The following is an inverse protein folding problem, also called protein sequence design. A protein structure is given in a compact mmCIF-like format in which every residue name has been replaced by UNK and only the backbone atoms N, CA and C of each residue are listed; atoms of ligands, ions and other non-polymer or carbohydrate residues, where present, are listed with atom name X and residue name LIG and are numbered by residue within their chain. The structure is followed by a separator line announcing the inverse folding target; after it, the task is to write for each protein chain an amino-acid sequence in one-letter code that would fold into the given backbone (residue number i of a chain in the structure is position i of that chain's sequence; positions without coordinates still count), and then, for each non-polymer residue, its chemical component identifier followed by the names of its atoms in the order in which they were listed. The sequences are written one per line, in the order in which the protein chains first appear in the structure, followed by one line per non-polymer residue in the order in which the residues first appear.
data_IF_896757593853
#
_entry.id   IF_896757593853
#
_cell.length_a   1.000
_cell.length_b   1.000
_cell.length_c   1.000
_cell.angle_alpha   90.00
_cell.angle_beta   90.00
_cell.angle_gamma   90.00
#
_symmetry.space_group_name_H-M   'P 1'
#
loop_
_entity.id
_entity.type
_entity.pdbx_description
1 polymer ?
#
# COMPACT_ATOMS: atom_id res chain seq x y z
N UNK A 1 35.89 8.22 -41.88
CA UNK A 1 36.11 8.45 -40.10
C UNK A 1 37.10 9.18 -40.08
N UNK A 2 37.22 9.85 -39.15
CA UNK A 2 38.30 10.82 -38.49
C UNK A 2 39.05 10.50 -37.74
N UNK A 3 40.15 10.27 -38.21
CA UNK A 3 41.82 9.60 -37.38
C UNK A 3 41.78 10.00 -35.98
N UNK A 4 40.79 10.98 -35.70
CA UNK A 4 41.36 11.66 -34.06
C UNK A 4 39.74 11.52 -33.14
N UNK A 5 40.23 9.88 -32.36
CA UNK A 5 39.32 9.24 -31.27
C UNK A 5 38.15 10.71 -30.76
N UNK A 6 38.37 11.35 -30.42
CA UNK A 6 37.48 12.79 -29.66
C UNK A 6 36.35 12.92 -30.37
N UNK A 7 37.08 13.03 -32.40
CA UNK A 7 36.05 13.54 -33.21
C UNK A 7 34.84 12.50 -33.70
N UNK A 8 35.08 11.31 -33.07
CA UNK A 8 34.75 9.85 -33.28
C UNK A 8 33.22 9.99 -32.74
N UNK A 9 33.39 10.46 -31.74
CA UNK A 9 31.62 10.49 -31.21
C UNK A 9 30.84 11.61 -32.03
N UNK A 10 31.64 12.67 -32.55
CA UNK A 10 30.66 13.76 -32.88
C UNK A 10 30.02 13.54 -34.77
N UNK A 11 31.40 12.34 -35.09
CA UNK A 11 30.70 11.86 -36.70
C UNK A 11 29.78 11.45 -37.14
N UNK A 12 28.92 10.75 -36.32
CA UNK A 12 27.21 10.52 -36.25
C UNK A 12 26.15 11.93 -36.46
N UNK A 13 26.60 12.62 -35.73
CA UNK A 13 26.15 13.87 -36.01
C UNK A 13 26.69 15.17 -36.44
N UNK A 14 27.69 14.63 -37.59
CA UNK A 14 27.70 16.00 -38.49
C UNK A 14 27.21 16.51 -39.50
N UNK A 15 26.38 16.23 -39.97
CA UNK A 15 25.22 16.57 -40.62
C UNK A 15 24.64 18.17 -39.83
N UNK A 16 24.31 18.10 -38.57
CA UNK A 16 24.04 18.79 -37.56
C UNK A 16 24.48 19.77 -37.03
N UNK A 17 26.08 19.88 -37.13
CA UNK A 17 27.08 20.84 -36.87
C UNK A 17 27.51 21.83 -37.62
N UNK A 18 27.62 22.53 -37.04
CA UNK A 18 28.03 24.15 -38.23
C UNK A 18 28.88 25.27 -37.26
N UNK A 19 29.65 25.60 -37.76
CA UNK A 19 30.50 26.85 -36.77
C UNK A 19 29.34 28.17 -37.15
N UNK A 20 28.93 29.18 -36.15
CA UNK A 20 28.59 30.31 -36.11
C UNK A 20 29.35 31.37 -35.27
N UNK A 21 29.70 32.22 -35.34
CA UNK A 21 30.60 33.38 -34.58
C UNK A 21 31.29 32.77 -33.28
N UNK A 22 32.21 32.02 -34.26
CA UNK A 22 33.48 31.24 -33.61
C UNK A 22 33.00 30.33 -32.71
N UNK A 23 31.31 29.56 -32.05
CA UNK A 23 30.99 29.06 -31.71
C UNK A 23 30.26 28.03 -32.16
N UNK A 24 30.90 26.31 -32.03
CA UNK A 24 29.96 25.02 -32.42
C UNK A 24 28.78 25.09 -32.26
N UNK A 25 28.16 24.89 -33.53
CA UNK A 25 26.70 23.99 -32.92
C UNK A 25 26.13 22.65 -33.04
N UNK A 26 25.23 22.55 -32.47
CA UNK A 26 24.36 21.15 -32.80
C UNK A 26 22.94 21.53 -33.08
N UNK A 27 22.52 21.91 -34.23
CA UNK A 27 21.30 22.87 -34.80
C UNK A 27 21.18 24.01 -34.03
N UNK A 28 20.43 24.35 -33.67
CA UNK A 28 19.98 25.82 -32.91
C UNK A 28 21.00 25.58 -30.52
N UNK A 29 21.21 24.51 -30.67
CA UNK A 29 22.37 24.31 -29.14
C UNK A 29 23.28 24.46 -29.52
N UNK A 30 24.47 25.22 -28.24
CA UNK A 30 25.90 25.45 -28.26
C UNK A 30 26.47 23.44 -28.01
N UNK A 31 27.36 23.41 -28.55
CA UNK A 31 28.46 22.60 -27.94
C UNK A 31 29.53 22.88 -27.08
N UNK A 32 29.41 22.60 -26.10
CA UNK A 32 30.38 22.93 -25.13
C UNK A 32 31.98 21.81 -25.40
N UNK A 33 32.81 22.62 -24.98
CA UNK A 33 33.95 22.18 -24.81
C UNK A 33 34.36 20.89 -23.25
N UNK A 34 34.49 19.73 -23.26
CA UNK A 34 34.88 18.69 -22.32
C UNK A 34 34.98 19.26 -21.60
N UNK A 35 36.26 20.51 -21.08
CA UNK A 35 36.22 21.53 -19.62
C UNK A 35 35.33 22.18 -19.24
N UNK A 36 33.85 21.91 -19.88
CA UNK A 36 33.23 23.47 -19.43
C UNK A 36 31.82 21.90 -19.06
N UNK A 37 32.03 20.85 -19.52
CA UNK A 37 30.74 20.30 -19.14
C UNK A 37 30.25 20.15 -17.60
N UNK A 38 31.05 19.72 -16.63
CA UNK A 38 30.47 19.57 -15.06
C UNK A 38 29.95 21.11 -14.87
N UNK A 39 30.48 22.47 -15.62
CA UNK A 39 30.02 23.50 -14.82
C UNK A 39 28.54 24.12 -15.56
N UNK A 40 28.36 23.54 -16.48
CA UNK A 40 27.17 23.38 -17.55
C UNK A 40 26.38 22.34 -17.11
N UNK A 41 26.76 20.82 -16.29
CA UNK A 41 25.70 20.12 -16.14
C UNK A 41 25.08 20.67 -14.55
N UNK A 42 26.24 21.61 -13.81
CA UNK A 42 25.68 22.13 -12.32
C UNK A 42 25.39 22.87 -12.74
N UNK A 43 24.88 24.12 -13.65
CA UNK A 43 23.84 25.13 -13.98
C UNK A 43 22.82 24.45 -14.77
N UNK A 44 22.51 23.27 -15.12
CA UNK A 44 21.62 22.49 -15.53
C UNK A 44 21.09 22.18 -14.31
N UNK A 45 21.18 21.78 -13.01
CA UNK A 45 21.00 21.13 -12.16
C UNK A 45 20.51 22.19 -11.39
N UNK A 46 20.96 23.39 -11.09
CA UNK A 46 20.88 23.81 -10.15
C UNK A 46 19.45 24.19 -9.72
N UNK A 47 18.35 24.12 -9.86
CA UNK A 47 17.08 23.77 -9.33
C UNK A 47 16.84 22.40 -8.45
N UNK A 48 17.88 21.78 -8.56
CA UNK A 48 17.12 20.05 -7.82
C UNK A 48 16.33 19.45 -8.87
N UNK A 49 15.76 19.97 -9.61
CA UNK A 49 14.75 19.49 -10.62
C UNK A 49 14.89 17.74 -11.02
N UNK A 50 13.84 17.09 -11.68
CA UNK A 50 14.02 15.96 -11.53
C UNK A 50 14.76 15.94 -13.25
N UNK A 51 15.18 14.34 -13.38
CA UNK A 51 15.63 14.34 -15.18
C UNK A 51 15.03 14.70 -16.01
N UNK A 52 13.77 14.64 -15.75
CA UNK A 52 13.15 15.35 -17.21
C UNK A 52 13.21 16.49 -17.38
N UNK A 53 13.35 17.44 -16.40
CA UNK A 53 13.34 18.61 -16.69
C UNK A 53 14.41 19.47 -16.71
N UNK A 54 15.39 18.51 -16.32
CA UNK A 54 17.09 18.93 -16.44
C UNK A 54 17.12 18.49 -18.13
N UNK A 55 16.77 17.37 -18.64
CA UNK A 55 17.03 17.47 -19.88
C UNK A 55 15.82 18.41 -20.86
N UNK A 56 14.59 18.80 -20.41
CA UNK A 56 14.30 19.89 -21.05
C UNK A 56 15.39 20.83 -20.92
N UNK A 57 15.14 21.61 -20.08
CA UNK A 57 16.65 22.56 -19.92
C UNK A 57 17.43 22.67 -20.66
N UNK A 58 18.23 21.15 -20.53
CA UNK A 58 19.99 20.85 -21.79
C UNK A 58 19.14 21.00 -23.57
N UNK A 59 17.81 20.16 -23.81
CA UNK A 59 17.15 20.92 -24.98
C UNK A 59 17.30 21.79 -25.32
N UNK A 60 16.90 23.38 -24.52
CA UNK A 60 16.63 24.26 -24.76
C UNK A 60 17.97 25.12 -25.63
N UNK A 61 19.30 24.93 -25.09
CA UNK A 61 20.24 25.52 -25.09
C UNK A 61 21.78 24.93 -25.46
N UNK A 62 21.63 23.70 -24.56
CA UNK A 62 23.14 23.28 -24.90
C UNK A 62 23.20 20.99 -25.76
N UNK A 63 24.40 20.85 -26.07
CA UNK A 63 24.23 19.63 -26.44
C UNK A 63 25.93 19.33 -26.62
N UNK A 64 26.17 17.66 -26.44
CA UNK A 64 27.30 17.23 -26.73
C UNK A 64 27.20 15.83 -26.70
N UNK A 65 27.96 14.66 -27.44
CA UNK A 65 27.67 13.35 -26.82
C UNK A 65 27.89 12.49 -25.49
N UNK A 66 26.67 12.49 -25.53
CA UNK A 66 26.64 11.60 -23.75
C UNK A 66 26.21 12.43 -22.61
N UNK A 67 25.39 13.70 -23.32
CA UNK A 67 24.71 14.87 -22.25
C UNK A 67 23.63 14.04 -21.29
N UNK A 68 23.02 13.47 -22.20
CA UNK A 68 21.50 12.67 -21.24
C UNK A 68 22.43 11.90 -19.54
N UNK A 69 23.18 11.11 -20.52
CA UNK A 69 24.06 10.44 -19.16
C UNK A 69 24.31 10.68 -18.51
N UNK A 70 25.36 12.27 -18.15
CA UNK A 70 25.59 13.17 -17.71
C UNK A 70 24.81 13.78 -16.63
N UNK A 71 23.51 14.22 -17.54
CA UNK A 71 22.53 14.78 -16.11
C UNK A 71 21.94 13.86 -15.26
N UNK A 72 21.71 12.28 -15.71
CA UNK A 72 21.42 10.84 -14.54
C UNK A 72 22.13 10.85 -14.00
N UNK A 73 23.40 11.21 -13.99
CA UNK A 73 24.70 10.66 -13.42
C UNK A 73 24.86 11.86 -12.15
N UNK A 74 24.61 13.03 -12.88
CA UNK A 74 24.54 14.30 -11.67
C UNK A 74 23.11 14.39 -10.92
N UNK A 75 22.04 14.52 -11.24
CA UNK A 75 20.55 13.91 -10.65
C UNK A 75 20.74 12.54 -9.76
N UNK A 76 21.36 11.52 -9.43
CA UNK A 76 21.37 10.33 -9.30
C UNK A 76 22.14 10.30 -7.97
N UNK A 77 23.84 11.01 -8.56
CA UNK A 77 24.58 11.53 -7.21
C UNK A 77 24.30 12.93 -6.23
N UNK A 78 23.27 13.48 -6.55
CA UNK A 78 23.21 14.76 -5.75
C UNK A 78 22.42 14.21 -4.42
N UNK A 79 23.20 14.42 -3.51
CA UNK A 79 22.86 14.21 -1.75
C UNK A 79 21.45 15.31 -1.90
N UNK A 80 21.52 16.67 -2.48
CA UNK A 80 20.17 17.57 -2.06
C UNK A 80 18.91 16.18 -2.85
N UNK A 81 19.19 15.94 -3.68
CA UNK A 81 17.84 15.39 -4.41
C UNK A 81 17.61 13.81 -3.69
N UNK A 82 19.18 13.11 -3.70
CA UNK A 82 17.99 11.70 -2.86
C UNK A 82 17.94 11.84 -1.11
N UNK A 83 17.96 13.13 -0.34
CA UNK A 83 17.73 13.52 0.76
C UNK A 83 16.21 13.54 0.51
N UNK A 84 15.64 14.79 -0.70
CA UNK A 84 13.91 14.93 -0.28
C UNK A 84 13.18 13.89 -1.23
N UNK A 85 13.82 13.14 -2.04
CA UNK A 85 13.23 11.92 -2.76
C UNK A 85 12.13 11.55 -2.08
N UNK A 86 10.73 11.41 -1.96
CA UNK A 86 9.67 11.23 -1.47
C UNK A 86 9.94 9.30 -1.23
N UNK A 87 10.46 8.74 -0.01
CA UNK A 87 9.96 7.32 0.62
C UNK A 87 8.67 6.75 -0.42
N UNK A 88 8.94 6.04 -1.33
CA UNK A 88 7.56 4.78 -1.27
C UNK A 88 7.29 4.16 -0.36
N UNK A 89 6.45 4.81 0.47
CA UNK A 89 5.68 3.72 1.47
C UNK A 89 5.68 2.22 1.37
N UNK A 90 6.27 1.32 1.32
CA UNK A 90 5.56 0.06 1.25
C UNK A 90 4.38 0.01 0.80
N UNK A 91 3.78 -0.43 0.05
CA UNK A 91 2.21 -0.78 0.09
C UNK A 91 1.57 -1.51 1.48
N UNK A 92 1.01 -1.39 2.42
CA UNK A 92 0.32 -2.09 3.25
C UNK A 92 0.33 -3.47 2.72
N UNK A 93 0.63 -4.33 3.48
CA UNK A 93 0.37 -5.95 2.77
C UNK A 93 -1.34 -5.91 3.41
N UNK A 94 -1.97 -5.65 2.52
CA UNK A 94 -3.66 -6.24 3.04
C UNK A 94 -3.90 -7.58 4.15
N UNK A 95 -3.92 -7.36 4.99
CA UNK A 95 -4.79 -8.15 6.27
C UNK A 95 -5.29 -9.12 5.23
N UNK A 96 -5.40 -10.24 4.91
CA UNK A 96 -6.49 -11.09 4.47
C UNK A 96 -7.51 -11.20 4.80
N UNK A 97 -8.73 -10.84 3.63
CA UNK A 97 -10.05 -10.63 4.39
C UNK A 97 -10.41 -12.70 5.11
N UNK A 98 -11.43 -11.95 5.97
CA UNK A 98 -11.90 -13.59 7.14
C UNK A 98 -12.83 -13.86 5.95
N UNK A 99 -12.25 -15.62 5.96
CA UNK A 99 -13.04 -16.47 5.32
C UNK A 99 -13.91 -16.64 5.70
N UNK A 100 -14.99 -16.19 7.06
CA UNK A 100 -16.20 -16.84 8.00
C UNK A 100 -16.75 -15.55 8.64
N UNK A 101 -17.79 -15.51 8.88
CA UNK A 101 -18.10 -14.58 10.36
C UNK A 101 -17.79 -14.58 11.33
N UNK A 102 -17.22 -14.30 11.75
CA UNK A 102 -16.82 -13.93 13.66
C UNK A 102 -15.69 -14.77 13.82
N UNK A 103 -14.89 -14.30 12.36
CA UNK A 103 -13.58 -15.51 12.48
C UNK A 103 -12.27 -14.04 13.06
N UNK A 104 -12.64 -13.04 12.82
CA UNK A 104 -11.65 -11.80 12.73
C UNK A 104 -12.91 -10.52 13.34
N UNK A 105 -11.98 -10.50 14.56
CA UNK A 105 -13.03 -8.73 14.80
C UNK A 105 -12.46 -7.71 15.56
N UNK A 106 -12.75 -6.52 15.15
CA UNK A 106 -12.23 -5.23 15.39
C UNK A 106 -12.83 -5.01 16.80
N UNK A 107 -11.97 -4.16 17.77
CA UNK A 107 -12.74 -3.44 18.51
C UNK A 107 -12.20 -2.03 18.59
N UNK A 108 -12.52 -1.04 19.23
CA UNK A 108 -12.55 0.38 19.83
C UNK A 108 -13.28 0.47 20.82
N UNK A 109 -12.85 1.79 21.32
CA UNK A 109 -13.31 2.19 22.67
C UNK A 109 -13.57 4.03 21.94
N UNK A 110 -14.53 4.06 22.21
CA UNK A 110 -15.41 5.71 22.01
C UNK A 110 -15.74 6.41 23.04
N UNK A 111 -16.02 7.47 23.35
CA UNK A 111 -17.03 8.78 24.05
C UNK A 111 -17.67 9.38 22.95
N UNK A 112 -18.93 9.44 23.35
CA UNK A 112 -20.30 9.71 23.31
C UNK A 112 -20.95 10.79 24.49
N UNK A 113 -21.43 12.00 24.44
CA UNK A 113 -22.41 12.31 25.59
C UNK A 113 -22.04 12.11 26.95
N UNK A 114 -20.62 12.02 26.83
CA UNK A 114 -20.01 11.95 27.91
C UNK A 114 -20.25 10.33 28.80
N UNK A 115 -20.59 9.89 27.74
CA UNK A 115 -20.31 7.93 28.35
C UNK A 115 -19.25 7.26 27.06
N UNK A 116 -18.58 6.31 28.23
CA UNK A 116 -17.83 5.40 27.57
C UNK A 116 -18.47 4.43 26.52
N UNK A 117 -18.14 4.12 25.60
CA UNK A 117 -18.70 2.34 25.15
C UNK A 117 -17.48 1.72 24.24
N UNK A 118 -17.75 0.54 24.73
CA UNK A 118 -17.02 -0.50 23.53
C UNK A 118 -17.68 -0.64 22.38
N UNK A 119 -17.19 -0.93 21.11
CA UNK A 119 -17.65 -0.93 19.59
C UNK A 119 -16.83 -2.57 19.53
N UNK A 120 -17.55 -3.35 18.65
CA UNK A 120 -17.00 -4.46 18.37
C UNK A 120 -17.52 -4.79 16.90
N UNK A 121 -16.96 -4.89 15.68
CA UNK A 121 -17.10 -5.10 14.25
C UNK A 121 -16.72 -6.31 14.31
N UNK A 122 -17.95 -7.02 13.22
CA UNK A 122 -16.86 -8.48 12.67
C UNK A 122 -16.45 -7.60 11.20
N UNK A 123 -15.15 -8.74 10.73
CA UNK A 123 -14.88 -7.89 9.46
C UNK A 123 -15.24 -8.60 8.54
N UNK A 124 -16.17 -9.55 9.02
CA UNK A 124 -16.84 -10.18 7.47
C UNK A 124 -17.87 -9.77 7.36
N UNK A 125 -18.95 -10.05 7.83
CA UNK A 125 -20.79 -9.53 8.06
C UNK A 125 -20.21 -7.67 7.89
N UNK A 126 -19.26 -7.37 8.86
CA UNK A 126 -19.46 -5.67 9.25
C UNK A 126 -20.67 -5.77 10.23
N UNK A 127 -21.05 -6.33 10.78
CA UNK A 127 -22.03 -6.65 12.15
C UNK A 127 -21.26 -5.96 13.51
N UNK A 128 -22.20 -4.89 13.71
CA UNK A 128 -21.47 -3.67 15.29
C UNK A 128 -22.22 -4.52 15.93
N UNK A 129 -21.61 -4.77 17.19
CA UNK A 129 -22.23 -4.71 18.70
C UNK A 129 -21.17 -3.57 19.56
N UNK A 130 -22.46 -2.67 20.31
CA UNK A 130 -22.17 -1.43 21.07
C UNK A 130 -22.60 -1.96 22.26
N UNK A 131 -21.61 -1.86 23.44
CA UNK A 131 -21.75 -1.60 24.65
C UNK A 131 -21.32 -0.57 26.03
N UNK A 132 -22.43 0.39 26.11
CA UNK A 132 -21.77 0.70 27.21
C UNK A 132 -20.64 0.44 28.11
N UNK A 133 -19.51 1.16 28.88
CA UNK A 133 -19.03 0.82 30.13
C UNK A 133 -18.85 1.96 30.94
N UNK A 134 -18.93 1.37 32.04
CA UNK A 134 -18.90 2.12 33.18
C UNK A 134 -17.89 2.61 33.33
N UNK A 135 -16.68 1.94 33.47
CA UNK A 135 -15.13 2.74 33.35
C UNK A 135 -14.04 2.54 31.42
N UNK A 136 -13.21 2.84 31.43
CA UNK A 136 -11.87 2.43 30.63
C UNK A 136 -11.00 1.68 31.29
N UNK A 137 -11.52 0.83 31.64
CA UNK A 137 -10.66 -0.76 32.61
C UNK A 137 -10.68 -1.76 31.32
N UNK A 138 -9.25 -2.74 31.59
CA UNK A 138 -9.37 -3.87 30.85
C UNK A 138 -10.57 -4.83 31.43
N UNK A 139 -10.64 -4.76 32.87
CA UNK A 139 -11.70 -5.61 33.47
C UNK A 139 -12.98 -5.47 33.13
N UNK A 140 -13.87 -3.82 32.96
CA UNK A 140 -14.83 -3.55 32.07
C UNK A 140 -15.32 -3.73 30.57
N UNK A 141 -14.04 -3.42 30.16
CA UNK A 141 -14.00 -4.50 28.70
C UNK A 141 -14.13 -5.75 28.52
N UNK A 142 -13.79 -6.94 29.14
CA UNK A 142 -13.62 -7.91 29.03
C UNK A 142 -15.02 -8.33 29.98
N UNK A 143 -15.91 -7.41 30.80
CA UNK A 143 -16.87 -7.73 31.18
C UNK A 143 -18.03 -7.75 30.60
N UNK A 144 -17.39 -6.71 29.29
CA UNK A 144 -18.87 -6.19 27.95
C UNK A 144 -18.24 -7.45 26.88
N UNK A 145 -17.24 -8.08 26.88
CA UNK A 145 -16.88 -8.78 25.91
C UNK A 145 -16.93 -10.10 26.12
N UNK A 146 -17.48 -10.78 27.15
CA UNK A 146 -17.73 -12.34 27.21
C UNK A 146 -19.25 -12.19 27.51
N UNK A 147 -20.38 -11.34 27.56
CA UNK A 147 -21.62 -11.73 26.77
C UNK A 147 -21.67 -12.40 25.12
N UNK A 148 -21.44 -10.91 24.78
CA UNK A 148 -20.86 -11.10 23.33
C UNK A 148 -20.65 -12.49 22.56
N UNK A 149 -19.63 -12.95 23.27
CA UNK A 149 -18.71 -14.04 22.84
C UNK A 149 -19.67 -15.32 23.13
N UNK A 150 -20.45 -15.01 24.28
CA UNK A 150 -21.41 -16.37 24.94
C UNK A 150 -22.64 -16.07 23.80
N UNK A 151 -23.05 -15.45 23.13
CA UNK A 151 -24.32 -15.13 22.25
C UNK A 151 -23.69 -15.73 20.42
N UNK A 152 -22.33 -15.18 20.37
CA UNK A 152 -21.84 -15.39 19.11
C UNK A 152 -20.35 -16.33 18.81
N UNK A 153 -20.12 -16.59 19.59
CA UNK A 153 -19.33 -18.08 20.23
C UNK A 153 -17.78 -17.00 19.90
N UNK A 154 -16.62 -17.66 20.51
CA UNK A 154 -15.16 -17.12 20.28
C UNK A 154 -14.27 -16.83 19.28
N UNK A 155 -13.90 -15.83 19.11
CA UNK A 155 -13.67 -15.33 17.52
C UNK A 155 -11.95 -16.08 17.61
N UNK A 156 -11.58 -16.25 16.61
CA UNK A 156 -9.75 -16.84 15.97
C UNK A 156 -9.42 -15.50 16.25
N UNK A 157 -9.07 -14.17 15.95
CA UNK A 157 -8.99 -12.83 15.98
C UNK A 157 -9.34 -11.61 16.40
N UNK A 158 -8.88 -11.08 17.61
CA UNK A 158 -9.41 -10.41 18.09
C UNK A 158 -8.30 -8.54 17.94
N UNK A 159 -8.79 -7.80 16.95
CA UNK A 159 -7.81 -6.50 17.04
C UNK A 159 -8.48 -5.63 17.83
N UNK A 160 -7.45 -5.05 18.52
CA UNK A 160 -8.14 -3.62 19.16
C UNK A 160 -6.78 -2.28 18.72
N UNK A 161 -7.20 -1.08 18.85
CA UNK A 161 -6.18 -0.31 19.11
C UNK A 161 -5.19 -0.78 20.27
N UNK A 162 -3.73 -0.14 20.37
CA UNK A 162 -2.73 -0.05 21.51
C UNK A 162 -3.04 0.68 22.89
N UNK A 163 -4.42 0.79 22.96
CA UNK A 163 -5.03 1.43 24.18
C UNK A 163 -4.24 0.66 25.62
N UNK A 164 -4.16 1.48 26.39
CA UNK A 164 -3.79 0.72 27.81
C UNK A 164 -4.36 -0.56 28.79
N UNK A 165 -5.88 -0.32 27.98
CA UNK A 165 -6.66 -1.26 28.85
C UNK A 165 -6.85 -2.72 27.47
N UNK A 166 -6.20 -2.57 26.48
CA UNK A 166 -6.11 -3.60 25.70
C UNK A 166 -5.02 -4.40 25.59
N UNK A 167 -3.88 -3.45 25.96
CA UNK A 167 -2.07 -4.03 26.14
C UNK A 167 -1.93 -4.18 27.10
N UNK A 168 -3.11 -4.48 28.43
CA UNK A 168 -2.57 -5.01 29.74
C UNK A 168 -2.54 -6.55 30.05
N UNK A 169 -1.73 -6.88 30.62
CA UNK A 169 -1.58 -8.74 31.02
C UNK A 169 -2.90 -8.64 31.70
N UNK A 170 -3.54 -8.40 32.03
CA UNK A 170 -5.10 -8.84 32.17
C UNK A 170 -6.02 -9.40 31.39
N UNK A 171 -5.94 -8.45 29.74
CA UNK A 171 -6.22 -8.69 28.50
C UNK A 171 -5.96 -10.31 27.81
N UNK A 172 -4.59 -10.07 27.88
CA UNK A 172 -3.35 -10.94 27.54
C UNK A 172 -4.03 -12.52 28.09
N UNK A 173 -4.50 -12.64 29.26
CA UNK A 173 -4.72 -13.85 30.50
C UNK A 173 -6.14 -13.97 29.89
N UNK A 174 -6.63 -13.04 29.86
CA UNK A 174 -8.52 -13.68 28.85
C UNK A 174 -8.37 -13.86 27.45
N UNK A 175 -7.52 -13.41 26.82
CA UNK A 175 -7.20 -14.05 24.88
C UNK A 175 -6.76 -15.88 25.48
N UNK A 176 -5.50 -15.34 26.40
CA UNK A 176 -4.93 -16.78 26.51
C UNK A 176 -6.10 -18.12 27.35
N UNK A 177 -6.97 -17.79 27.96
CA UNK A 177 -8.02 -18.51 28.79
C UNK A 177 -8.86 -18.95 27.81
N UNK A 178 -8.99 -17.89 26.51
CA UNK A 178 -10.74 -18.10 25.83
C UNK A 178 -9.86 -18.91 24.37
N UNK A 179 -8.95 -18.73 24.09
CA UNK A 179 -8.06 -19.11 23.04
C UNK A 179 -8.08 -18.54 21.87
N UNK A 180 -8.72 -17.29 21.84
CA UNK A 180 -8.54 -16.22 20.69
C UNK A 180 -6.67 -15.67 20.77
N UNK A 181 -6.44 -15.18 19.45
CA UNK A 181 -4.92 -14.39 19.19
C UNK A 181 -6.04 -12.90 19.26
N UNK A 182 -5.28 -11.88 20.52
CA UNK A 182 -5.28 -10.67 20.61
C UNK A 182 -4.07 -10.26 19.71
N UNK A 183 -4.74 -9.16 18.82
CA UNK A 183 -3.10 -8.23 18.26
C UNK A 183 -4.12 -6.81 18.29
N UNK A 184 -2.60 -5.75 18.36
CA UNK A 184 -3.20 -4.14 18.69
C UNK A 184 -2.37 -3.72 17.62
N UNK A 185 -2.90 -2.73 16.76
CA UNK A 185 -2.83 -1.88 15.39
C UNK A 185 -1.51 -1.30 16.45
N UNK A 186 -0.55 -1.27 15.72
CA UNK A 186 0.81 -0.61 16.35
C UNK A 186 0.73 0.89 15.73
N UNK A 187 1.21 1.94 16.17
CA UNK A 187 0.81 3.65 16.11
C UNK A 187 1.31 3.64 14.60
N UNK A 188 2.21 2.99 14.08
CA UNK A 188 2.92 3.06 12.45
C UNK A 188 1.78 2.55 11.47
N UNK A 189 0.85 1.41 11.89
CA UNK A 189 0.10 0.98 11.48
C UNK A 189 -1.63 0.87 11.67
N UNK A 190 -1.82 2.21 11.67
CA UNK A 190 -3.48 2.53 12.43
C UNK A 190 -4.80 1.87 11.34
N UNK A 191 -4.07 1.99 10.17
CA UNK A 191 -4.68 1.41 8.93
C UNK A 191 -5.54 -0.13 9.38
N UNK A 192 -4.60 -1.30 10.35
CA UNK A 192 -5.08 -2.41 10.49
C UNK A 192 -6.41 -2.39 11.83
N UNK A 193 -6.84 -1.50 12.10
CA UNK A 193 -8.04 -1.72 12.82
C UNK A 193 -9.09 -0.45 12.27
N UNK A 194 -8.77 0.36 11.15
CA UNK A 194 -9.33 1.06 9.94
C UNK A 194 -10.70 1.13 10.46
N UNK A 195 -11.41 -0.09 10.22
CA UNK A 195 -12.33 -0.89 10.19
C UNK A 195 -13.37 -0.40 11.15
N UNK A 196 -12.75 -0.40 12.68
CA UNK A 196 -13.64 -0.44 13.64
C UNK A 196 -13.31 1.27 13.95
N UNK A 197 -12.56 1.69 13.54
CA UNK A 197 -12.81 3.52 13.40
C UNK A 197 -13.45 4.26 12.28
N UNK A 198 -13.92 3.37 11.76
CA UNK A 198 -14.96 3.69 10.22
C UNK A 198 -16.48 3.49 11.17
N UNK A 199 -16.48 2.38 11.67
CA UNK A 199 -17.78 1.82 12.35
C UNK A 199 -17.76 2.30 13.51
N UNK A 200 -16.76 3.42 14.61
CA UNK A 200 -17.21 4.03 15.25
C UNK A 200 -18.15 5.25 14.90
N UNK A 201 -17.26 5.97 14.04
CA UNK A 201 -18.33 7.27 13.34
C UNK A 201 -19.52 7.01 12.87
N UNK A 202 -19.86 5.77 12.27
CA UNK A 202 -21.32 5.28 11.90
C UNK A 202 -22.16 4.90 13.43
N UNK A 203 -21.64 4.38 13.82
CA UNK A 203 -22.45 4.26 15.87
C UNK A 203 -22.52 5.66 16.58
N UNK A 204 -21.53 6.55 16.16
CA UNK A 204 -21.80 7.77 16.62
C UNK A 204 -23.14 9.01 16.06
N UNK A 205 -22.97 8.71 14.64
CA UNK A 205 -23.83 9.28 13.76
C UNK A 205 -25.35 8.49 13.97
N UNK A 206 -25.56 7.15 14.20
CA UNK A 206 -26.81 7.04 14.74
C UNK A 206 -27.31 7.17 15.96
N UNK A 207 -26.36 7.16 17.25
CA UNK A 207 -26.60 7.74 18.60
C UNK A 207 -26.86 8.91 18.86
N UNK A 208 -26.37 9.92 17.55
CA UNK A 208 -26.71 11.38 17.37
C UNK A 208 -28.08 11.56 16.63
N UNK A 209 -28.46 10.85 15.69
CA UNK A 209 -29.83 11.07 15.13
C UNK A 209 -31.17 10.86 15.91
N UNK A 210 -30.96 9.23 16.55
CA UNK A 210 -32.02 8.67 16.66
C UNK A 210 -32.16 8.28 18.39
N UNK A 211 -33.10 8.48 19.15
CA UNK A 211 -33.83 8.61 21.05
C UNK A 211 -33.59 7.10 21.13
N UNK A 212 -33.57 5.87 20.20
CA UNK A 212 -33.30 4.94 20.38
C UNK A 212 -31.98 4.76 20.06
N UNK A 213 -30.82 4.65 20.75
CA UNK A 213 -29.61 3.49 20.28
C UNK A 213 -29.99 1.95 19.48
N UNK A 214 -30.33 1.74 19.87
CA UNK A 214 -30.32 -0.36 19.91
C UNK A 214 -31.48 -0.61 18.15
N UNK A 215 -32.13 0.20 18.30
CA UNK A 215 -33.35 0.31 17.76
C UNK A 215 -32.53 0.73 16.28
N UNK A 216 -31.79 1.84 16.32
CA UNK A 216 -31.09 2.62 15.41
C UNK A 216 -29.99 1.08 14.64
N UNK A 217 -29.38 0.84 15.77
CA UNK A 217 -27.93 -0.68 15.34
C UNK A 217 -28.82 -1.56 14.73
N UNK A 218 -29.75 -2.43 15.29
CA UNK A 218 -30.36 -3.22 14.59
C UNK A 218 -30.93 -2.81 13.48
N UNK A 219 -31.87 -1.91 12.92
CA UNK A 219 -32.33 -1.13 11.62
C UNK A 219 -30.76 -1.03 10.63
N UNK A 220 -29.60 -0.63 11.41
CA UNK A 220 -28.36 -1.23 10.15
C UNK A 220 -27.96 -2.26 10.30
N UNK A 221 -27.57 -2.77 10.84
CA UNK A 221 -26.96 -4.55 11.18
C UNK A 221 -27.97 -5.14 10.36
N UNK A 222 -29.69 -5.23 10.02
CA UNK A 222 -30.47 -5.71 9.15
C UNK A 222 -30.22 -5.58 7.82
N UNK A 223 -29.89 -4.55 7.38
CA UNK A 223 -30.11 -4.06 5.91
C UNK A 223 -28.60 -4.65 5.11
N UNK A 224 -27.70 -5.40 6.02
CA UNK A 224 -26.13 -5.83 5.41
C UNK A 224 -27.32 -7.38 4.69
N UNK A 225 -27.55 -7.19 3.25
CA UNK A 225 -28.02 -8.85 2.83
C UNK A 225 -26.56 -9.48 2.62
N UNK A 226 -26.93 -10.47 2.15
CA UNK A 226 -25.56 -11.27 2.29
C UNK A 226 -25.05 -11.27 0.90
N UNK A 227 -25.91 -10.71 -0.06
CA UNK A 227 -24.99 -10.51 -1.51
C UNK A 227 -24.42 -9.52 -1.36
N UNK A 228 -25.01 -8.53 -0.45
CA UNK A 228 -23.46 -6.84 -0.28
C UNK A 228 -22.58 -7.59 0.34
N UNK A 229 -22.33 -8.25 1.38
CA UNK A 229 -21.58 -8.79 2.01
C UNK A 229 -20.41 -9.91 0.59
N UNK A 230 -20.83 -10.46 -0.36
CA UNK A 230 -20.52 -11.62 -0.76
C UNK A 230 -19.64 -10.54 -2.04
N UNK A 231 -20.74 -9.37 -2.87
CA UNK A 231 -20.19 -8.62 -3.48
C UNK A 231 -18.82 -7.77 -3.28
N UNK A 232 -18.71 -7.24 -1.64
CA UNK A 232 -17.48 -6.84 -0.81
C UNK A 232 -16.76 -7.40 -1.04
N UNK A 233 -16.34 -9.07 -0.82
CA UNK A 233 -15.59 -10.04 -0.33
C UNK A 233 -15.03 -10.03 -2.01
N UNK A 234 -15.58 -9.76 -2.71
CA UNK A 234 -15.19 -9.90 -4.85
C UNK A 234 -14.25 -9.07 -4.80
N UNK A 235 -15.38 -7.84 -4.26
CA UNK A 235 -14.41 -6.72 -4.84
C UNK A 235 -12.93 -6.65 -3.93
N UNK A 236 -13.10 -6.86 -2.87
CA UNK A 236 -12.02 -7.00 -1.77
C UNK A 236 -10.70 -7.89 -2.46
N UNK A 237 -10.89 -8.97 -2.55
CA UNK A 237 -10.15 -10.03 -3.50
C UNK A 237 -9.55 -9.24 -4.62
N UNK A 238 -10.57 -9.23 -5.49
CA UNK A 238 -10.13 -8.50 -7.17
C UNK A 238 -9.40 -7.14 -6.72
N UNK A 239 -9.77 -6.42 -5.82
CA UNK A 239 -8.90 -5.12 -5.35
C UNK A 239 -7.00 -5.81 -5.16
N UNK A 240 -7.26 -6.69 -4.43
CA UNK A 240 -5.83 -7.38 -3.53
C UNK A 240 -5.68 -8.07 -5.00
N UNK A 241 -6.13 -8.78 -5.82
CA UNK A 241 -4.67 -9.38 -6.87
C UNK A 241 -4.45 -8.32 -7.86
N UNK A 242 -5.62 -7.26 -8.17
CA UNK A 242 -4.86 -5.97 -8.59
C UNK A 242 -3.95 -5.82 -8.26
N UNK A 243 -3.44 -5.57 -6.94
CA UNK A 243 -2.59 -4.70 -6.27
C UNK A 243 -1.32 -5.67 -6.45
N UNK A 244 -1.26 -7.13 -6.42
CA UNK A 244 -0.37 -8.04 -6.17
C UNK A 244 -0.12 -7.75 -7.64
N UNK A 245 -0.53 -8.12 -8.72
CA UNK A 245 -0.38 -7.88 -10.20
C UNK A 245 0.29 -6.84 -11.02
N UNK A 246 0.49 -5.83 -10.18
CA UNK A 246 0.52 -4.52 -9.90
C UNK A 246 2.08 -4.28 -9.65
N UNK A 247 2.08 -5.22 -8.34
CA UNK A 247 3.29 -5.17 -7.25
C UNK A 247 4.70 -5.57 -8.22
N UNK A 248 4.11 -7.35 -8.58
CA UNK A 248 5.13 -8.12 -9.11
C UNK A 248 5.06 -8.43 -10.65
N UNK A 249 4.64 -7.02 -11.34
CA UNK A 249 4.39 -7.44 -12.95
C UNK A 249 3.71 -8.87 -13.49
N UNK A 250 2.64 -9.64 -12.53
CA UNK A 250 2.22 -10.67 -12.62
C UNK A 250 1.47 -10.38 -13.90
N UNK A 251 2.28 -11.00 -15.14
CA UNK A 251 0.72 -11.61 -16.04
C UNK A 251 -0.32 -12.36 -15.79
N UNK A 252 -1.11 -12.52 -16.61
CA UNK A 252 -1.84 -13.88 -16.46
C UNK A 252 -1.63 -14.55 -17.32
N UNK A 253 -1.09 -15.51 -17.00
CA UNK A 253 -0.39 -16.67 -18.28
C UNK A 253 -1.64 -17.51 -18.69
N UNK A 254 -1.68 -17.80 -20.14
CA UNK A 254 -2.45 -18.49 -20.54
C UNK A 254 -2.78 -19.91 -19.82
N UNK A 255 -4.00 -20.21 -19.80
CA UNK A 255 -4.29 -21.59 -19.26
C UNK A 255 -2.84 -23.33 -19.61
N UNK A 256 -2.49 -23.55 -18.70
CA UNK A 256 -1.41 -24.83 -19.12
C UNK A 256 -2.64 -26.32 -19.81
N UNK A 257 -2.22 -26.13 -21.19
CA UNK A 257 -3.15 -27.44 -21.60
C UNK A 257 -2.76 -28.67 -21.21
N UNK A 258 -2.65 -29.31 -21.15
CA UNK A 258 -1.82 -31.03 -21.31
C UNK A 258 -0.92 -31.32 -22.43
N UNK A 259 0.07 -31.59 -21.94
CA UNK A 259 0.84 -31.30 -22.78
C UNK A 259 2.26 -30.22 -22.76
N UNK A 260 2.06 -29.08 -22.53
CA UNK A 260 2.56 -27.93 -22.44
C UNK A 260 4.07 -28.26 -21.98
N UNK A 261 4.99 -28.03 -22.45
CA UNK A 261 6.12 -28.50 -21.75
C UNK A 261 6.60 -27.20 -20.86
N UNK A 262 6.66 -27.34 -19.56
CA UNK A 262 6.98 -26.02 -18.93
C UNK A 262 8.34 -26.39 -18.11
N UNK A 263 8.81 -25.24 -18.14
CA UNK A 263 9.93 -24.98 -16.87
C UNK A 263 9.96 -24.99 -15.92
N UNK A 264 10.18 -26.20 -14.68
CA UNK A 264 10.41 -26.37 -13.15
C UNK A 264 11.46 -25.47 -12.66
N UNK A 265 11.36 -24.34 -12.36
CA UNK A 265 12.45 -23.32 -11.84
C UNK A 265 13.14 -24.20 -10.41
N UNK A 266 12.60 -24.85 -9.70
CA UNK A 266 12.92 -25.30 -8.34
C UNK A 266 13.50 -27.00 -8.45
N UNK A 267 13.18 -27.73 -9.72
CA UNK A 267 14.00 -28.68 -10.03
C UNK A 267 14.94 -28.73 -11.19
N UNK A 268 15.00 -27.49 -11.88
CA UNK A 268 16.11 -27.40 -13.22
C UNK A 268 15.68 -28.17 -14.17
N UNK A 269 15.07 -29.17 -14.79
CA UNK A 269 14.19 -29.46 -15.49
C UNK A 269 12.86 -29.15 -16.19
N UNK A 270 12.64 -29.83 -17.52
CA UNK A 270 11.21 -29.58 -18.26
C UNK A 270 10.79 -30.37 -17.78
N UNK A 271 9.51 -29.86 -17.52
CA UNK A 271 8.19 -30.61 -17.07
C UNK A 271 7.07 -30.80 -17.91
N UNK A 272 6.09 -31.90 -18.46
CA UNK A 272 4.79 -31.78 -19.31
C UNK A 272 3.97 -31.70 -18.54
N UNK A 273 2.96 -30.85 -18.72
CA UNK A 273 1.80 -30.59 -17.85
C UNK A 273 0.58 -31.44 -18.27
N UNK A 274 0.72 -32.16 -17.07
CA UNK A 274 -0.66 -33.22 -16.66
C UNK A 274 -1.68 -33.15 -16.53
N UNK A 275 -2.99 -33.42 -17.04
CA UNK A 275 -4.44 -33.37 -16.01
C UNK A 275 -4.60 -33.79 -14.94
N UNK A 276 -4.79 -32.47 -14.07
CA UNK A 276 -5.39 -32.70 -12.47
C UNK A 276 -6.35 -34.46 -12.91
N UNK A 277 -6.22 -34.97 -12.42
CA UNK A 277 -6.43 -36.25 -12.02
C UNK A 277 -7.03 -35.52 -10.65
N UNK A 278 -8.83 -35.48 -10.94
CA UNK A 278 -9.44 -35.89 -9.71
C UNK A 278 -9.56 -37.02 -8.68
N UNK A 279 -8.95 -36.69 -7.83
CA UNK A 279 -8.96 -37.53 -6.76
C UNK A 279 -10.23 -37.33 -5.93
N UNK A 280 -10.68 -38.58 -5.89
CA UNK A 280 -11.96 -38.97 -5.19
C UNK A 280 -12.17 -38.32 -3.69
#
# INVERSE_FOLDING_TARGET
MPHNPLLRQYWQSRSHLAIVNDLLLYDERIVFPRTMHLEILDCIHQGHLGITKCRARAQMSVWWPGLSKGIEEMVTKCTTCAKERPQIKEPLMPASFPSRPWERLGMSLFQHFGNVYLLVIDYFSRWIEVKQLNEQTSHSGIAALKPIFAVHGIPNIVMSDNGPQFSAKTFQQFAAMYGFVHATSSPRYPQANGEAERAVRTAKALLKKNSDPYLALLTWCIDEDLDKVRTREDAYRSAQQMTFNKRHKAQELPTLQPGYLVWIRDQNHEGKGVEKSQSL
#
